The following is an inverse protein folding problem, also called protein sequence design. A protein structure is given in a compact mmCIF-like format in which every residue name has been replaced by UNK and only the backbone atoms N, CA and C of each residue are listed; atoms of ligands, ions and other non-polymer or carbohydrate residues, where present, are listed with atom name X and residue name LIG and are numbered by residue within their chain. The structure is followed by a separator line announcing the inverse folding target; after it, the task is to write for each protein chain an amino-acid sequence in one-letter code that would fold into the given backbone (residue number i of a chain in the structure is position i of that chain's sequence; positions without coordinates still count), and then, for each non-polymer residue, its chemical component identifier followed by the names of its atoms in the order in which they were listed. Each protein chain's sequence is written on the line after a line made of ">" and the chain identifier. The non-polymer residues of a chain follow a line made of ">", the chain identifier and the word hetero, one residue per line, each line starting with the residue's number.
data_IF_862049995917
#
_entry.id   IF_862049995917
#
_cell.length_a   1.000
_cell.length_b   1.000
_cell.length_c   1.000
_cell.angle_alpha   90.00
_cell.angle_beta   90.00
_cell.angle_gamma   90.00
#
_symmetry.space_group_name_H-M   'P 1'
#
loop_
_entity.id
_entity.type
_entity.pdbx_description
1 polymer ?
#
# COMPACT_ATOMS: atom_id res chain seq x y z
N UNK A 1 1.22 5.45 16.21
CA UNK A 1 1.18 7.09 16.24
C UNK A 1 2.70 7.02 15.04
N UNK A 2 3.14 6.59 14.50
CA UNK A 2 4.57 6.59 13.95
C UNK A 2 4.09 6.53 12.42
N UNK A 3 3.36 6.04 11.77
CA UNK A 3 3.18 5.88 10.13
C UNK A 3 2.34 6.84 9.96
N UNK A 4 1.80 8.04 11.02
CA UNK A 4 0.86 9.01 9.87
C UNK A 4 2.24 10.30 9.23
N UNK A 5 2.91 10.52 10.96
CA UNK A 5 4.32 11.72 10.19
C UNK A 5 4.51 11.29 8.84
N UNK A 6 5.50 9.61 8.74
CA UNK A 6 6.16 9.11 7.61
C UNK A 6 4.98 9.34 6.07
N UNK A 7 3.73 8.63 6.38
CA UNK A 7 2.68 8.82 5.53
C UNK A 7 2.36 10.65 4.83
N UNK A 8 2.54 11.33 5.95
CA UNK A 8 1.96 12.49 5.60
C UNK A 8 2.99 13.31 4.35
N UNK A 9 4.37 12.69 4.92
CA UNK A 9 5.59 13.34 4.26
C UNK A 9 6.05 12.99 3.09
N UNK A 10 5.30 11.57 2.74
CA UNK A 10 5.25 10.89 1.54
C UNK A 10 4.06 11.26 0.64
N UNK A 11 3.00 11.98 1.50
CA UNK A 11 1.99 11.90 0.77
C UNK A 11 1.73 12.88 -0.79
N UNK A 12 2.75 13.20 -0.94
CA UNK A 12 3.39 13.92 -2.21
C UNK A 12 3.90 13.13 -3.24
N UNK A 13 4.44 12.32 -2.60
CA UNK A 13 5.15 11.62 -3.71
C UNK A 13 4.19 10.53 -4.42
N UNK A 14 4.76 10.35 -5.90
CA UNK A 14 4.38 9.30 -6.88
C UNK A 14 5.05 7.86 -6.87
N UNK A 15 3.63 6.92 -6.66
CA UNK A 15 4.67 5.71 -6.19
C UNK A 15 5.26 4.95 -7.50
N UNK A 16 5.59 3.78 -7.65
CA UNK A 16 6.29 3.25 -8.62
C UNK A 16 4.53 2.22 -9.59
N UNK A 17 3.54 2.64 -9.45
CA UNK A 17 2.60 1.75 -9.83
C UNK A 17 1.76 2.46 -11.51
N UNK A 18 1.32 2.00 -11.89
CA UNK A 18 1.03 2.34 -13.24
C UNK A 18 -0.11 3.15 -13.62
N UNK A 19 -0.93 3.12 -12.63
CA UNK A 19 -2.15 3.76 -12.08
C UNK A 19 -2.13 4.70 -10.85
N UNK A 20 -0.94 5.14 -10.27
CA UNK A 20 -0.45 6.17 -9.54
C UNK A 20 -1.74 7.59 -9.56
N UNK A 21 -2.17 7.80 -10.62
CA UNK A 21 -2.88 8.91 -10.58
C UNK A 21 -4.10 8.33 -10.32
N UNK A 22 -4.33 7.99 -10.07
CA UNK A 22 -5.82 6.96 -9.73
C UNK A 22 -6.01 6.58 -7.88
N UNK A 23 -4.43 6.78 -7.33
CA UNK A 23 -4.31 6.73 -5.96
C UNK A 23 -5.08 8.23 -5.15
N UNK A 24 -5.99 8.13 -4.23
CA UNK A 24 -5.78 9.41 -3.34
C UNK A 24 -5.36 9.68 -2.57
N UNK A 25 -4.93 11.22 -2.96
CA UNK A 25 -3.50 11.46 -2.07
C UNK A 25 -3.27 11.33 -0.47
N UNK A 26 -3.85 11.45 0.27
CA UNK A 26 -4.18 10.90 1.35
C UNK A 26 -3.14 9.38 1.62
N UNK A 27 -4.05 8.22 0.65
CA UNK A 27 -3.47 6.72 0.89
C UNK A 27 -2.41 6.30 0.18
N UNK A 28 -1.62 7.55 -0.92
CA UNK A 28 -0.55 7.62 -1.22
C UNK A 28 0.87 6.64 -0.21
N UNK A 29 0.88 7.97 0.78
CA UNK A 29 2.38 7.91 1.38
C UNK A 29 1.72 6.40 2.48
N UNK A 30 0.59 6.16 2.81
CA UNK A 30 0.98 4.74 3.14
C UNK A 30 0.98 3.48 1.96
N UNK A 31 0.56 3.62 1.17
CA UNK A 31 1.13 2.63 0.13
C UNK A 31 2.32 2.66 0.05
N UNK A 32 3.28 3.85 -0.43
CA UNK A 32 4.95 3.53 0.16
C UNK A 32 5.17 3.39 0.69
N UNK A 33 4.84 3.22 2.20
CA UNK A 33 5.67 2.73 3.15
C UNK A 33 5.35 1.25 3.23
N UNK A 34 3.99 0.26 2.47
CA UNK A 34 3.61 -0.69 3.03
C UNK A 34 3.89 -1.12 2.08
N UNK A 35 4.35 -0.73 0.27
CA UNK A 35 5.11 -1.62 -0.56
C UNK A 35 6.70 -1.23 -0.26
N UNK A 36 7.13 -0.50 0.63
CA UNK A 36 8.98 -0.57 1.03
C UNK A 36 8.42 -2.23 2.07
N UNK A 37 7.99 -2.02 2.82
CA UNK A 37 7.65 -2.97 3.89
C UNK A 37 6.93 -4.43 3.31
N UNK A 38 6.96 -4.39 2.09
CA UNK A 38 6.29 -5.89 1.07
C UNK A 38 5.16 -6.14 1.83
N UNK A 39 4.38 -5.23 2.55
CA UNK A 39 2.89 -6.01 2.82
C UNK A 39 2.51 -5.46 1.45
N UNK A 40 2.03 -5.02 0.88
CA UNK A 40 1.81 -4.50 -1.02
C UNK A 40 2.81 -4.61 -1.40
N UNK A 41 2.13 -5.43 -2.89
CA UNK A 41 2.93 -5.73 -3.69
C UNK A 41 2.31 -5.15 -5.51
N UNK A 42 0.73 -4.85 -5.33
CA UNK A 42 0.16 -4.72 -6.42
C UNK A 42 0.09 -5.68 -7.36
N UNK A 43 -0.95 -5.77 -8.28
CA UNK A 43 -1.01 -6.91 -9.79
C UNK A 43 0.49 -7.15 -10.54
N UNK A 44 0.73 -8.24 -11.42
CA UNK A 44 1.46 -8.60 -12.18
C UNK A 44 1.41 -7.32 -13.25
N UNK A 45 0.60 -6.68 -13.52
CA UNK A 45 0.44 -5.67 -14.63
C UNK A 45 1.47 -4.20 -13.86
N UNK A 46 2.10 -4.18 -13.38
CA UNK A 46 2.21 -2.98 -11.84
C UNK A 46 1.30 -2.21 -12.12
N UNK A 47 -0.15 -2.50 -11.63
CA UNK A 47 -1.13 -1.63 -11.21
C UNK A 47 -1.15 -1.69 -9.42
N UNK A 48 -1.90 -0.87 -8.66
CA UNK A 48 -2.45 -1.16 -7.61
C UNK A 48 -3.75 -1.33 -7.24
N UNK A 49 -4.61 -0.72 -8.55
CA UNK A 49 -6.12 -0.69 -8.69
C UNK A 49 -6.80 -0.54 -7.29
N UNK A 50 -6.34 0.84 -7.11
CA UNK A 50 -6.90 1.70 -6.08
C UNK A 50 -8.59 1.89 -6.09
N UNK A 51 -9.22 1.43 -7.12
CA UNK A 51 -10.65 2.31 -7.58
C UNK A 51 -11.72 0.75 -7.57
N UNK A 52 -10.83 -0.44 -7.58
CA UNK A 52 -10.97 -1.81 -7.49
C UNK A 52 -11.43 -2.31 -6.54
N UNK A 53 -12.83 -3.45 -6.43
CA UNK A 53 -12.99 -4.13 -5.07
C UNK A 53 -11.96 -5.55 -4.78
N UNK A 54 -11.31 -5.14 -3.68
CA UNK A 54 -11.04 -6.09 -3.34
C UNK A 54 -11.51 -7.66 -3.00
N UNK A 55 -11.25 -8.57 -3.45
CA UNK A 55 -11.75 -9.67 -3.06
C UNK A 55 -10.85 -10.47 -1.91
N UNK A 56 -12.00 -11.39 -1.12
CA UNK A 56 -11.54 -12.11 -0.09
C UNK A 56 -10.22 -12.61 0.54
N UNK A 57 -10.49 -12.89 -0.50
CA UNK A 57 -8.29 -13.89 -0.85
C UNK A 57 -7.73 -12.69 -0.37
N UNK A 58 -7.54 -11.26 -1.81
CA UNK A 58 -6.61 -10.45 -1.62
C UNK A 58 -6.71 -9.80 -0.03
N UNK A 59 -7.73 -9.57 0.72
CA UNK A 59 -7.59 -8.71 1.88
C UNK A 59 -7.08 -9.85 2.77
N UNK A 60 -7.39 -10.83 2.31
CA UNK A 60 -6.62 -12.06 4.10
C UNK A 60 -5.33 -11.78 3.64
N UNK A 61 -4.85 -11.74 2.51
CA UNK A 61 -3.21 -11.55 1.95
C UNK A 61 -2.91 -10.71 2.71
N UNK A 62 -3.52 -9.42 2.48
CA UNK A 62 -2.79 -8.41 2.68
C UNK A 62 -2.64 -8.26 4.21
N UNK A 63 -3.78 -8.55 5.23
CA UNK A 63 -3.62 -9.10 6.47
C UNK A 63 -2.62 -9.84 7.02
N UNK A 64 -2.24 -10.90 6.25
CA UNK A 64 -1.64 -12.04 6.79
C UNK A 64 -0.29 -11.35 6.53
N UNK A 65 0.39 -10.63 5.48
CA UNK A 65 1.68 -10.56 5.18
C UNK A 65 1.64 -8.64 6.32
N UNK A 66 0.32 -8.46 6.60
CA UNK A 66 0.98 -7.18 8.19
C UNK A 66 1.06 -8.31 9.58
N UNK A 67 0.05 -8.63 9.61
CA UNK A 67 0.55 -9.49 10.89
C UNK A 67 2.01 -10.48 11.07
N UNK A 68 2.70 -10.73 9.68
CA UNK A 68 4.05 -11.47 9.63
C UNK A 68 4.69 -10.35 10.22
N UNK A 69 4.27 -9.25 9.15
CA UNK A 69 5.48 -8.06 9.79
C UNK A 69 5.40 -7.55 10.79
N UNK A 70 4.34 -7.23 11.75
CA UNK A 70 3.94 -7.01 13.25
C UNK A 70 4.95 -8.14 13.95
N UNK A 71 5.13 -9.16 13.70
CA UNK A 71 5.22 -10.33 14.11
C UNK A 71 6.51 -10.51 14.54
N UNK A 72 7.48 -10.14 13.18
CA UNK A 72 9.22 -10.35 13.05
C UNK A 72 9.20 -9.02 13.13
N UNK A 73 8.71 -7.55 13.62
CA UNK A 73 9.17 -6.13 13.90
C UNK A 73 9.55 -6.34 15.50
#
# INVERSE_FOLDING_TARGET
>A
MGMESEAAALASERTTFTDDQDIADWARGYIVIEYREGIVDGYPDHSFAPKNNATRAEACAMIFRFLEHVNNS
#
